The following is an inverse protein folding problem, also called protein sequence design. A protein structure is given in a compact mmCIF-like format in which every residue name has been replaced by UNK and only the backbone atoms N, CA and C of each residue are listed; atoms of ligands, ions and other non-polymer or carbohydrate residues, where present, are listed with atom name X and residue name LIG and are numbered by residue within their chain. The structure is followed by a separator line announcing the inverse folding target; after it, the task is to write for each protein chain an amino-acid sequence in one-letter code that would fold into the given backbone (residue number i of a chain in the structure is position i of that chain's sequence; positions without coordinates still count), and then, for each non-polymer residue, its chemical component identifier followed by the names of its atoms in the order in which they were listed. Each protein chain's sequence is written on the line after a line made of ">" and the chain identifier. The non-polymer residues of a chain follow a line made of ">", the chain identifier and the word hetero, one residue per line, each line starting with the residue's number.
data_IF_624886454391
#
_entry.id   IF_624886454391
#
_cell.length_a   1.000
_cell.length_b   1.000
_cell.length_c   1.000
_cell.angle_alpha   90.00
_cell.angle_beta   90.00
_cell.angle_gamma   90.00
#
_symmetry.space_group_name_H-M   'P 1'
#
loop_
_entity.id
_entity.type
_entity.pdbx_description
1 polymer ?
#
# COMPACT_ATOMS: atom_id res chain seq x y z
N UNK A 1 -6.31 7.36 -7.09
CA UNK A 1 -5.66 8.31 -6.51
C UNK A 1 -4.30 8.62 -6.57
N UNK A 2 -3.38 7.76 -7.92
CA UNK A 2 -2.48 8.22 -8.28
C UNK A 2 -2.22 7.71 -9.77
N UNK A 3 -0.96 8.26 -9.99
CA UNK A 3 -0.79 7.90 -11.82
C UNK A 3 0.46 6.81 -11.58
N UNK A 4 1.22 6.60 -11.15
CA UNK A 4 1.85 5.42 -10.62
C UNK A 4 1.75 4.35 -10.74
N UNK A 5 0.52 3.60 -12.12
CA UNK A 5 -0.05 2.19 -12.23
C UNK A 5 0.24 2.20 -13.62
N UNK A 6 0.10 0.81 -14.01
CA UNK A 6 0.24 0.26 -15.34
C UNK A 6 -1.28 0.90 -16.18
N UNK A 7 -2.34 1.17 -15.71
CA UNK A 7 -3.59 1.91 -16.34
C UNK A 7 -3.26 3.46 -16.30
N UNK A 8 -2.07 4.38 -16.00
CA UNK A 8 -2.09 5.42 -16.42
C UNK A 8 -1.23 5.77 -17.87
N UNK A 9 -2.08 6.42 -18.52
CA UNK A 9 -1.20 7.16 -19.70
C UNK A 9 0.38 6.98 -19.61
N UNK A 10 0.84 7.27 -18.69
CA UNK A 10 2.42 7.73 -18.85
C UNK A 10 3.17 5.71 -18.99
N UNK A 11 1.90 4.87 -18.67
CA UNK A 11 2.60 3.55 -19.50
C UNK A 11 2.73 3.32 -20.41
N UNK A 12 3.58 2.60 -21.23
CA UNK A 12 3.14 1.85 -22.58
C UNK A 12 2.43 0.59 -22.43
N UNK A 13 2.43 -0.34 -21.60
CA UNK A 13 1.04 -0.95 -21.36
C UNK A 13 -0.38 -0.60 -20.91
N UNK A 14 -0.44 0.52 -20.89
CA UNK A 14 -1.63 1.04 -20.59
C UNK A 14 -2.88 1.38 -21.74
N UNK A 15 -2.85 0.84 -22.74
CA UNK A 15 -3.91 0.92 -24.42
C UNK A 15 -4.23 -0.80 -24.13
N UNK A 16 -3.17 -1.69 -23.92
CA UNK A 16 -3.64 -2.84 -23.73
C UNK A 16 -4.68 -2.82 -23.38
N UNK A 17 -5.75 -3.83 -23.83
CA UNK A 17 -7.01 -4.24 -22.92
C UNK A 17 -6.81 -4.93 -21.94
N UNK A 18 -6.14 -5.38 -21.53
CA UNK A 18 -5.30 -6.24 -20.36
C UNK A 18 -4.76 -5.59 -19.25
N UNK A 19 -4.75 -4.43 -19.25
CA UNK A 19 -4.16 -3.43 -18.58
C UNK A 19 -4.32 -3.31 -16.99
N UNK A 20 -5.37 -3.79 -16.68
CA UNK A 20 -5.83 -4.01 -15.58
C UNK A 20 -5.41 -5.21 -15.36
N UNK A 21 -3.86 -5.58 -14.64
CA UNK A 21 -3.21 -6.74 -14.57
C UNK A 21 -3.87 -7.72 -12.96
N UNK A 22 -3.90 -6.31 -12.14
CA UNK A 22 -4.75 -7.54 -11.33
C UNK A 22 -5.79 -8.14 -11.40
N UNK A 23 -6.96 -7.24 -12.32
CA UNK A 23 -7.83 -8.41 -12.88
C UNK A 23 -8.25 -9.49 -13.48
N UNK A 24 -7.27 -8.99 -14.05
CA UNK A 24 -6.85 -10.38 -15.35
C UNK A 24 -6.61 -11.48 -14.70
N UNK A 25 -5.45 -11.33 -13.59
CA UNK A 25 -5.14 -12.42 -12.99
C UNK A 25 -5.95 -13.25 -12.19
N UNK A 26 -6.49 -12.12 -11.07
CA UNK A 26 -7.88 -12.51 -10.13
C UNK A 26 -8.74 -13.39 -11.29
N UNK A 27 -9.47 -13.00 -12.17
CA UNK A 27 -10.44 -13.79 -12.92
C UNK A 27 -9.65 -14.99 -13.26
N UNK A 28 -8.59 -14.90 -13.81
CA UNK A 28 -8.68 -16.33 -14.02
C UNK A 28 -7.80 -17.09 -13.36
N UNK A 29 -7.69 -16.96 -12.42
CA UNK A 29 -7.09 -17.72 -11.06
C UNK A 29 -8.48 -18.40 -10.60
N UNK A 30 -9.80 -17.30 -10.55
CA UNK A 30 -10.67 -17.56 -10.35
C UNK A 30 -12.02 -18.84 -11.26
N UNK A 31 -10.99 -18.62 -12.13
CA UNK A 31 -11.76 -19.44 -13.34
C UNK A 31 -11.43 -20.80 -13.40
N UNK A 32 -9.79 -20.99 -12.29
CA UNK A 32 -9.43 -22.06 -12.51
C UNK A 32 -9.91 -22.52 -10.89
N UNK A 33 -10.54 -21.77 -10.40
CA UNK A 33 -11.10 -22.55 -8.98
C UNK A 33 -10.21 -22.15 -7.90
N UNK A 34 -8.77 -21.36 -8.38
CA UNK A 34 -7.92 -20.98 -7.25
C UNK A 34 -8.58 -20.08 -6.24
N UNK A 35 -8.26 -19.75 -5.08
CA UNK A 35 -7.94 -18.61 -4.09
C UNK A 35 -7.27 -17.63 -4.46
N UNK A 36 -7.46 -16.56 -4.05
CA UNK A 36 -6.96 -15.02 -4.53
C UNK A 36 -6.30 -14.13 -3.54
N UNK A 37 -5.10 -13.35 -3.84
CA UNK A 37 -4.61 -12.65 -2.66
C UNK A 37 -3.89 -11.52 -3.23
N UNK A 38 -4.30 -10.21 -2.15
CA UNK A 38 -3.70 -9.16 -2.32
C UNK A 38 -2.40 -8.84 -1.38
N UNK A 39 -1.32 -8.12 -2.11
CA UNK A 39 -0.40 -7.92 -1.18
C UNK A 39 -0.25 -6.59 -1.41
N UNK A 40 -0.30 -5.92 -0.24
CA UNK A 40 -0.44 -4.05 -0.20
C UNK A 40 0.89 -3.82 0.66
N UNK A 41 2.04 -3.21 0.05
CA UNK A 41 3.37 -2.77 1.02
C UNK A 41 2.42 -1.48 1.67
N UNK A 42 2.43 -1.36 3.12
CA UNK A 42 1.95 -0.30 3.90
C UNK A 42 2.89 0.86 3.49
N UNK A 43 4.24 0.70 3.88
CA UNK A 43 5.11 1.77 3.40
C UNK A 43 5.48 2.02 1.92
N UNK A 44 5.10 3.04 1.42
CA UNK A 44 5.42 3.20 0.27
C UNK A 44 6.21 4.43 0.06
N UNK A 45 7.56 3.89 -0.57
CA UNK A 45 8.87 4.84 -0.52
C UNK A 45 8.79 5.50 -1.98
N UNK A 46 7.26 5.58 -2.76
CA UNK A 46 7.93 6.50 -3.94
C UNK A 46 6.72 7.93 -3.22
N UNK A 47 5.94 7.37 -2.39
CA UNK A 47 4.98 8.65 -2.04
C UNK A 47 5.25 9.39 -1.04
N UNK A 48 5.48 11.03 -1.96
CA UNK A 48 5.82 12.15 -1.22
C UNK A 48 5.51 13.02 0.70
N UNK A 49 4.21 11.73 0.80
CA UNK A 49 3.72 12.35 2.48
C UNK A 49 3.94 10.92 2.84
N UNK A 50 4.75 9.67 2.49
CA UNK A 50 5.40 8.46 3.11
C UNK A 50 6.97 9.28 3.45
N UNK A 51 7.82 9.15 2.10
CA UNK A 51 8.53 9.59 2.51
C UNK A 51 8.88 11.37 1.18
N UNK A 52 8.88 11.94 2.16
CA UNK A 52 9.09 13.29 1.66
C UNK A 52 10.41 13.75 1.37
N UNK A 53 10.54 14.11 0.64
CA UNK A 53 11.58 14.64 0.00
C UNK A 53 12.86 16.06 0.48
N UNK A 54 11.74 16.70 1.24
CA UNK A 54 12.55 17.60 2.40
C UNK A 54 13.36 17.27 3.39
N UNK A 55 13.51 15.70 3.84
CA UNK A 55 14.06 15.25 4.97
C UNK A 55 14.75 14.03 4.03
N UNK A 56 15.94 13.73 4.47
CA UNK A 56 16.87 12.59 3.79
C UNK A 56 16.22 11.37 4.69
N UNK A 57 16.14 9.97 3.96
CA UNK A 57 15.66 8.85 4.43
C UNK A 57 16.50 9.05 5.66
N UNK A 58 15.48 8.13 7.03
CA UNK A 58 16.69 7.52 8.50
C UNK A 58 16.02 6.63 8.79
N UNK A 59 15.41 5.65 8.11
CA UNK A 59 14.93 4.19 8.34
C UNK A 59 13.53 3.76 7.18
N UNK A 60 13.48 2.95 7.79
CA UNK A 60 11.95 2.23 6.70
C UNK A 60 10.88 2.82 7.23
N UNK A 61 10.72 3.52 8.36
CA UNK A 61 9.31 4.59 8.74
C UNK A 61 9.61 5.89 7.90
N UNK A 62 8.33 6.37 8.06
CA UNK A 62 7.94 8.02 7.63
C UNK A 62 9.25 8.68 8.04
N UNK A 63 9.66 9.84 6.80
CA UNK A 63 10.71 10.27 7.37
C UNK A 63 11.11 11.81 8.09
N UNK A 64 9.58 12.02 8.30
CA UNK A 64 9.64 13.16 9.11
C UNK A 64 8.59 12.80 10.26
N UNK A 65 8.68 13.75 11.66
CA UNK A 65 7.76 13.81 12.53
C UNK A 65 6.11 13.74 12.29
N UNK A 66 5.09 12.57 12.22
CA UNK A 66 4.03 13.34 12.04
C UNK A 66 3.28 13.55 13.41
N UNK A 67 3.84 14.20 14.28
CA UNK A 67 3.27 15.02 15.09
C UNK A 67 3.37 16.74 14.67
N UNK A 68 4.54 16.70 14.28
CA UNK A 68 4.33 18.17 13.80
C UNK A 68 3.88 18.65 12.38
N UNK A 69 4.06 17.27 11.86
CA UNK A 69 3.01 17.15 9.99
C UNK A 69 2.00 16.46 10.32
N UNK A 70 1.09 16.51 10.79
CA UNK A 70 -0.23 15.32 10.91
C UNK A 70 -1.05 15.67 9.44
N UNK A 71 -1.44 17.00 8.78
CA UNK A 71 -2.06 17.10 7.53
C UNK A 71 -1.09 16.10 6.75
N UNK A 72 0.21 16.28 6.43
CA UNK A 72 0.64 14.89 5.53
C UNK A 72 0.81 13.51 5.94
N UNK A 73 0.89 13.47 7.17
CA UNK A 73 0.32 11.64 7.55
C UNK A 73 -0.94 11.28 7.40
N UNK A 74 -2.12 12.23 7.30
CA UNK A 74 -3.49 12.16 7.46
C UNK A 74 -3.47 11.80 5.45
N UNK A 75 -2.81 12.70 4.84
CA UNK A 75 -3.09 13.05 3.35
C UNK A 75 -2.29 11.19 3.13
N UNK A 76 -1.09 10.66 3.16
CA UNK A 76 -0.74 9.11 2.99
C UNK A 76 -1.93 8.35 3.69
N UNK A 77 -2.41 8.35 4.88
CA UNK A 77 -3.30 7.33 5.52
C UNK A 77 -5.00 7.67 4.40
N UNK A 78 -4.97 8.25 3.89
CA UNK A 78 -6.02 8.86 3.20
C UNK A 78 -5.94 8.00 1.38
N UNK A 79 -4.63 8.58 1.27
CA UNK A 79 -3.94 7.72 -0.06
C UNK A 79 -4.34 6.04 0.17
N UNK A 80 -3.39 5.73 1.16
CA UNK A 80 -3.42 3.93 1.47
C UNK A 80 -4.71 3.81 1.66
N UNK A 81 -5.95 4.05 2.42
CA UNK A 81 -7.37 3.95 2.44
C UNK A 81 -8.08 3.66 1.19
N UNK A 82 -7.82 4.72 0.02
CA UNK A 82 -8.36 4.68 -1.29
C UNK A 82 -8.11 3.38 -2.05
N UNK A 83 -6.61 3.22 -1.77
CA UNK A 83 -6.12 1.87 -2.79
C UNK A 83 -6.87 0.49 -2.05
N UNK A 84 -6.50 0.77 -0.84
CA UNK A 84 -7.37 -0.18 0.10
C UNK A 84 -8.96 -0.87 -0.30
N UNK A 85 -9.80 0.08 -0.68
CA UNK A 85 -11.25 0.36 -0.95
C UNK A 85 -11.08 -0.18 -2.42
N UNK A 86 -10.50 0.21 -3.05
CA UNK A 86 -10.14 -0.01 -4.28
C UNK A 86 -10.10 -1.32 -4.78
N UNK A 87 -9.28 -2.32 -3.79
CA UNK A 87 -8.58 -3.74 -3.81
C UNK A 87 -10.00 -4.51 -3.19
N UNK A 88 -10.48 -4.00 -2.31
CA UNK A 88 -11.34 -4.71 -1.26
C UNK A 88 -12.79 -4.70 -2.01
N UNK A 89 -13.11 -3.74 -3.21
CA UNK A 89 -14.59 -3.29 -3.60
C UNK A 89 -14.73 -3.78 -5.22
N UNK A 90 -13.33 -3.69 -5.87
CA UNK A 90 -13.53 -3.43 -7.36
C UNK A 90 -13.19 -4.90 -7.90
N UNK A 91 -12.62 -5.80 -7.23
CA UNK A 91 -12.34 -6.72 -7.81
C UNK A 91 -12.77 -8.11 -7.15
N UNK A 92 -14.21 -7.91 -6.40
CA UNK A 92 -14.76 -8.81 -6.39
C UNK A 92 -14.40 -9.83 -4.90
N UNK A 93 -14.58 -10.74 -4.38
CA UNK A 93 -14.01 -11.48 -2.75
C UNK A 93 -12.69 -11.56 -2.80
N UNK A 94 -12.17 -11.19 -2.28
CA UNK A 94 -10.07 -11.45 -1.94
C UNK A 94 -10.37 -12.36 -0.47
N UNK A 95 -9.91 -13.44 -1.17
CA UNK A 95 -9.45 -14.24 0.26
C UNK A 95 -8.39 -14.52 1.08
N UNK A 96 -7.58 -13.40 0.96
CA UNK A 96 -6.26 -12.76 1.66
C UNK A 96 -5.68 -10.98 1.42
N UNK A 97 -5.87 -10.43 2.51
CA UNK A 97 -5.37 -9.11 2.30
C UNK A 97 -4.46 -9.86 3.22
N UNK A 98 -2.32 -9.16 2.50
CA UNK A 98 -1.86 -9.25 3.24
C UNK A 98 -0.97 -7.91 3.30
N UNK A 99 -0.98 -7.39 4.27
CA UNK A 99 -0.51 -5.83 4.94
C UNK A 99 0.89 -5.96 5.02
N UNK A 100 2.02 -5.61 4.28
CA UNK A 100 3.63 -5.88 4.32
C UNK A 100 3.60 -4.58 5.45
N UNK A 101 5.06 -4.38 5.98
CA UNK A 101 5.49 -3.27 6.26
C UNK A 101 4.94 -3.21 7.90
N UNK A 102 4.95 -4.53 8.55
CA UNK A 102 4.22 -4.54 10.27
C UNK A 102 4.80 -3.24 11.08
N UNK A 103 5.54 -2.82 10.74
CA UNK A 103 6.35 -1.51 11.49
C UNK A 103 5.93 -0.69 11.27
N UNK A 104 5.06 -0.22 10.40
CA UNK A 104 3.84 0.76 10.13
C UNK A 104 2.49 0.43 11.06
N UNK A 105 3.00 0.89 12.08
CA UNK A 105 1.73 0.97 12.97
C UNK A 105 1.90 2.08 14.04
N UNK A 106 0.78 2.41 15.36
CA UNK A 106 1.46 3.07 15.88
C UNK A 106 1.76 2.37 17.11
N UNK A 107 3.13 3.00 17.93
CA UNK A 107 4.12 2.98 18.92
C UNK A 107 3.58 1.69 20.28
N UNK A 108 2.27 2.17 20.39
CA UNK A 108 1.34 1.85 21.62
C UNK A 108 1.06 0.21 21.46
N UNK A 109 1.04 -0.02 20.13
CA UNK A 109 0.96 -1.47 19.36
C UNK A 109 1.67 -2.50 19.79
N UNK A 110 2.93 -1.89 20.25
CA UNK A 110 4.66 -2.82 19.94
C UNK A 110 4.46 -3.40 21.18
N UNK A 111 4.34 -4.91 20.84
CA UNK A 111 4.54 -5.91 22.26
C UNK A 111 5.79 -6.03 22.31
N UNK A 112 6.71 -5.23 23.28
CA UNK A 112 8.30 -5.27 23.41
C UNK A 112 8.61 -6.72 23.72
N UNK A 113 7.55 -7.61 24.78
CA UNK A 113 7.66 -9.34 24.83
C UNK A 113 8.36 -10.12 23.35
N UNK A 114 7.30 -9.51 22.35
CA UNK A 114 7.56 -10.03 20.85
C UNK A 114 8.31 -9.62 19.73
N UNK A 115 8.57 -8.10 19.77
CA UNK A 115 9.12 -7.42 18.75
C UNK A 115 10.82 -7.35 19.57
N UNK A 116 11.72 -7.97 20.49
CA UNK A 116 12.96 -7.73 21.01
C UNK A 116 13.58 -6.31 21.25
N UNK A 117 12.67 -5.35 21.42
CA UNK A 117 13.05 -3.90 21.88
C UNK A 117 13.01 -4.06 23.14
N UNK A 118 13.71 -4.29 24.32
CA UNK A 118 14.10 -3.88 26.01
C UNK A 118 13.15 -2.25 25.74
N UNK A 119 12.69 -1.47 26.55
CA UNK A 119 12.44 -0.26 27.20
C UNK A 119 13.44 0.61 26.72
#
# INVERSE_FOLDING_TARGET
>A
FSDYKITSSKTPFSKNPKANITREIFNTFRKEGFKIGAYFSKPDWHSDDYWWPYFPPKDRNVNYDPTKYPEKWSKFKQFTFNQLNEITSSYGKIDILWLDGGWVRPFHTIDPAVDGKEP
#
